data_IF_230390441099
#
_entry.id   IF_230390441099
#
_cell.length_a   1.000
_cell.length_b   1.000
_cell.length_c   1.000
_cell.angle_alpha   90.00
_cell.angle_beta   90.00
_cell.angle_gamma   90.00
#
_symmetry.space_group_name_H-M   'P 1'
#
loop_
_entity.id
_entity.type
_entity.pdbx_description
1 polymer ?
#
# COMPACT_ATOMS: atom_id res chain seq x y z
N UNK A 1 49.26 3.92 -11.89
CA UNK A 1 47.98 4.52 -11.64
C UNK A 1 47.16 3.47 -12.86
N UNK A 2 47.78 3.17 -14.14
CA UNK A 2 47.21 2.08 -15.00
C UNK A 2 47.15 0.82 -14.36
N UNK A 3 47.95 0.32 -13.27
CA UNK A 3 48.08 -1.26 -12.99
C UNK A 3 47.03 -1.35 -11.83
N UNK A 4 46.56 -0.44 -11.04
CA UNK A 4 45.77 -0.45 -10.05
C UNK A 4 44.08 -0.39 -10.64
N UNK A 5 44.00 -0.04 -11.98
CA UNK A 5 42.53 0.25 -12.76
C UNK A 5 42.30 -1.13 -13.38
N UNK A 6 43.77 -1.71 -14.04
CA UNK A 6 43.52 -3.19 -14.31
C UNK A 6 43.06 -3.83 -12.97
N UNK A 7 43.78 -3.83 -11.91
CA UNK A 7 43.38 -4.52 -11.24
C UNK A 7 42.30 -4.61 -10.15
N UNK A 8 41.57 -3.00 -10.56
CA UNK A 8 39.82 -2.66 -9.72
C UNK A 8 39.02 -3.40 -11.14
N UNK A 9 39.36 -3.64 -12.12
CA UNK A 9 38.47 -4.16 -13.51
C UNK A 9 38.65 -5.62 -12.96
N UNK A 10 39.42 -6.54 -12.95
CA UNK A 10 39.59 -7.68 -12.48
C UNK A 10 38.86 -8.26 -11.27
N UNK A 11 38.79 -7.20 -10.02
CA UNK A 11 38.21 -7.94 -8.78
C UNK A 11 36.64 -7.26 -8.80
N UNK A 12 36.15 -6.26 -10.27
CA UNK A 12 34.89 -6.10 -10.52
C UNK A 12 34.14 -7.30 -11.14
N UNK A 13 34.60 -8.01 -12.02
CA UNK A 13 34.17 -9.32 -12.57
C UNK A 13 33.90 -10.61 -11.84
N UNK A 14 34.37 -10.60 -10.57
CA UNK A 14 34.54 -11.51 -9.21
C UNK A 14 33.03 -10.98 -8.63
N UNK A 15 32.35 -12.79 -9.05
CA UNK A 15 30.75 -12.61 -7.93
C UNK A 15 31.23 -12.53 -6.09
N UNK A 16 30.41 -11.07 -5.60
CA UNK A 16 30.95 -10.91 -4.07
C UNK A 16 29.86 -12.28 -3.58
N UNK A 17 28.91 -12.79 -4.20
CA UNK A 17 28.23 -13.98 -3.43
C UNK A 17 27.58 -14.97 -4.20
N UNK A 18 28.86 -15.71 -4.04
CA UNK A 18 29.26 -16.47 -4.77
C UNK A 18 27.90 -18.22 -4.60
N UNK A 19 27.46 -17.86 -3.36
CA UNK A 19 25.96 -18.45 -2.59
C UNK A 19 24.94 -18.09 -3.47
N UNK A 20 24.27 -17.38 -3.85
CA UNK A 20 23.46 -16.83 -4.00
C UNK A 20 22.36 -17.63 -4.95
N UNK A 21 22.95 -18.56 -6.04
CA UNK A 21 22.10 -19.64 -6.83
C UNK A 21 21.58 -20.50 -6.11
N UNK A 22 22.70 -20.60 -5.06
CA UNK A 22 22.17 -22.13 -4.14
C UNK A 22 21.22 -21.84 -2.82
N UNK A 23 20.88 -20.70 -2.79
CA UNK A 23 19.54 -19.92 -1.59
C UNK A 23 18.52 -20.62 -2.36
N UNK A 24 17.45 -21.45 -1.94
CA UNK A 24 16.49 -20.85 -2.64
C UNK A 24 15.54 -20.80 -1.29
N UNK A 25 15.54 -18.77 -1.27
CA UNK A 25 14.40 -18.41 -1.00
C UNK A 25 13.12 -18.55 -1.59
N UNK A 26 12.72 -19.02 -0.72
CA UNK A 26 11.06 -18.70 -0.79
C UNK A 26 10.26 -18.17 -0.40
N UNK A 27 10.20 -17.50 -2.19
CA UNK A 27 9.64 -15.72 -2.03
C UNK A 27 8.09 -16.18 -1.75
N UNK A 28 7.32 -15.78 -0.37
CA UNK A 28 5.67 -15.80 -0.14
C UNK A 28 5.03 -14.91 -0.96
N UNK A 29 4.51 -15.72 -1.70
CA UNK A 29 3.55 -14.52 -3.21
C UNK A 29 2.57 -13.97 -2.13
N UNK A 30 2.42 -12.52 -1.78
CA UNK A 30 1.21 -12.17 -1.11
C UNK A 30 0.64 -11.80 -2.18
N UNK A 31 -1.13 -12.54 -1.71
CA UNK A 31 -2.09 -12.65 -2.54
C UNK A 31 -3.14 -11.02 -2.28
N UNK A 32 -3.21 -10.61 -3.18
CA UNK A 32 -4.28 -9.42 -2.59
C UNK A 32 -5.48 -9.54 -2.28
N UNK A 33 -5.79 -8.78 -1.49
CA UNK A 33 -7.24 -8.63 -0.75
C UNK A 33 -8.15 -8.42 -1.57
N UNK A 34 -7.73 -6.85 -2.42
CA UNK A 34 -8.42 -7.08 -3.27
C UNK A 34 -7.73 -6.31 -4.74
N UNK A 35 -9.00 -5.69 -5.78
CA UNK A 35 -8.11 -5.63 -6.86
C UNK A 35 -8.49 -4.01 -7.35
N UNK A 36 -8.26 -2.97 -7.32
CA UNK A 36 -8.51 -1.90 -8.51
C UNK A 36 -8.23 -1.81 -9.60
N UNK A 37 -8.87 -1.54 -10.63
CA UNK A 37 -9.11 -1.56 -11.78
C UNK A 37 -9.76 -0.25 -12.81
N UNK A 38 -9.52 0.37 -13.50
CA UNK A 38 -10.79 1.29 -14.08
C UNK A 38 -11.11 0.48 -15.41
N UNK A 39 -12.67 0.82 -15.53
CA UNK A 39 -13.55 0.02 -16.50
C UNK A 39 -14.24 1.54 -16.60
N UNK A 40 -13.96 1.92 -18.01
CA UNK A 40 -14.82 2.96 -19.08
C UNK A 40 -15.10 4.13 -18.40
N UNK A 41 -13.57 4.52 -17.79
CA UNK A 41 -13.02 5.52 -17.27
C UNK A 41 -13.46 5.44 -15.55
N UNK A 42 -14.18 4.71 -15.39
CA UNK A 42 -14.66 4.93 -13.70
C UNK A 42 -13.49 3.45 -12.96
N UNK A 43 -13.59 4.19 -11.89
CA UNK A 43 -12.51 3.18 -10.74
C UNK A 43 -13.46 2.18 -9.96
N UNK A 44 -13.32 0.76 -10.25
CA UNK A 44 -14.18 -0.34 -9.79
C UNK A 44 -13.04 -1.19 -8.76
N UNK A 45 -13.52 -1.33 -7.56
CA UNK A 45 -13.17 -1.82 -6.70
C UNK A 45 -13.53 -3.59 -6.72
N UNK A 46 -12.76 -4.59 -6.86
CA UNK A 46 -13.20 -6.18 -6.82
C UNK A 46 -12.78 -6.52 -5.66
N UNK A 47 -13.26 -7.36 -4.69
CA UNK A 47 -12.59 -8.34 -3.92
C UNK A 47 -12.27 -9.53 -4.49
N UNK A 48 -11.02 -9.97 -3.82
CA UNK A 48 -10.24 -10.93 -4.18
C UNK A 48 -11.00 -12.15 -3.51
N UNK A 49 -11.89 -13.01 -4.07
CA UNK A 49 -12.92 -13.85 -3.83
C UNK A 49 -12.08 -15.07 -3.72
N UNK A 50 -10.89 -15.35 -4.53
CA UNK A 50 -10.09 -16.49 -4.60
C UNK A 50 -9.75 -17.30 -3.32
N UNK A 51 -10.40 -18.36 -3.27
CA UNK A 51 -9.50 -19.41 -2.34
C UNK A 51 -10.62 -19.18 -1.04
N UNK A 52 -11.66 -17.94 -1.62
CA UNK A 52 -12.89 -18.16 -0.29
C UNK A 52 -14.30 -19.16 -0.71
N UNK A 53 -14.45 -20.13 0.09
CA UNK A 53 -15.65 -21.31 0.39
C UNK A 53 -16.53 -20.03 0.55
N UNK A 54 -17.86 -20.30 -0.31
CA UNK A 54 -19.08 -19.58 0.08
C UNK A 54 -19.77 -20.49 1.03
N UNK A 55 -19.68 -19.76 2.58
CA UNK A 55 -20.56 -20.48 3.18
C UNK A 55 -21.81 -20.64 3.38
N UNK A 56 -22.48 -22.07 3.49
CA UNK A 56 -23.85 -22.21 3.07
C UNK A 56 -24.42 -23.00 4.50
N UNK A 57 -25.51 -22.42 5.19
CA UNK A 57 -26.11 -23.52 6.44
C UNK A 57 -26.27 -24.87 5.42
N UNK A 58 -25.98 -26.14 5.99
CA UNK A 58 -26.78 -27.31 5.40
C UNK A 58 -27.79 -27.23 5.47
N UNK A 59 -28.33 -27.71 4.38
CA UNK A 59 -29.88 -28.25 3.94
C UNK A 59 -30.52 -29.04 5.03
N UNK A 60 -29.89 -29.93 5.39
CA UNK A 60 -30.07 -31.11 6.53
C UNK A 60 -30.49 -30.33 7.76
N UNK A 61 -29.57 -29.72 8.47
CA UNK A 61 -30.34 -28.93 9.23
C UNK A 61 -31.19 -28.16 9.84
N UNK A 62 -31.09 -27.57 8.81
CA UNK A 62 -32.18 -26.50 8.39
C UNK A 62 -34.03 -27.40 8.64
N UNK A 63 -33.55 -28.25 7.48
CA UNK A 63 -34.81 -29.48 7.78
C UNK A 63 -35.33 -30.11 8.85
N UNK A 64 -34.57 -30.32 9.60
CA UNK A 64 -34.18 -31.24 10.96
C UNK A 64 -34.96 -30.27 11.84
N UNK A 65 -34.97 -28.92 11.74
CA UNK A 65 -35.45 -27.62 12.78
C UNK A 65 -37.07 -27.61 12.14
N UNK A 66 -37.12 -27.56 10.86
CA UNK A 66 -38.22 -27.20 10.51
C UNK A 66 -39.09 -28.40 9.96
N UNK A 67 -38.76 -29.96 10.19
CA UNK A 67 -40.13 -30.96 10.31
C UNK A 67 -40.34 -31.39 11.72
N UNK A 68 -40.36 -30.15 12.92
CA UNK A 68 -40.06 -30.92 14.29
C UNK A 68 -40.01 -31.98 14.93
N UNK A 69 -39.33 -32.91 13.84
CA UNK A 69 -39.18 -34.45 14.13
C UNK A 69 -37.85 -34.94 14.73
N UNK A 70 -37.42 -35.43 15.87
CA UNK A 70 -36.31 -36.13 16.15
C UNK A 70 -35.67 -35.34 17.20
N UNK A 71 -36.41 -34.79 18.25
CA UNK A 71 -35.90 -34.31 19.85
C UNK A 71 -36.39 -33.89 20.98
N UNK A 72 -35.75 -34.33 22.44
CA UNK A 72 -36.24 -32.81 23.41
C UNK A 72 -36.34 -31.81 22.90
N UNK A 73 -36.74 -30.74 23.64
CA UNK A 73 -37.21 -29.79 23.68
C UNK A 73 -35.66 -29.05 23.71
N UNK A 74 -34.90 -29.60 24.77
CA UNK A 74 -33.33 -29.12 24.92
C UNK A 74 -32.65 -29.14 23.47
N UNK A 75 -33.01 -30.10 22.56
CA UNK A 75 -32.06 -30.70 21.74
C UNK A 75 -32.41 -29.61 20.25
N UNK A 76 -33.78 -29.07 20.18
CA UNK A 76 -34.40 -28.10 19.48
C UNK A 76 -33.66 -26.58 19.48
N UNK A 77 -33.63 -26.36 20.81
CA UNK A 77 -32.95 -25.04 21.68
C UNK A 77 -31.57 -25.24 20.81
N UNK A 78 -30.68 -26.34 21.75
CA UNK A 78 -29.63 -26.30 21.07
C UNK A 78 -29.27 -25.63 19.65
N UNK A 79 -29.82 -26.42 18.66
CA UNK A 79 -30.36 -26.76 17.31
C UNK A 79 -30.16 -25.17 16.82
N UNK A 80 -31.34 -24.82 17.29
CA UNK A 80 -31.80 -22.87 16.50
C UNK A 80 -30.41 -22.02 17.89
N UNK A 81 -29.51 -22.52 18.55
CA UNK A 81 -28.49 -21.59 18.97
C UNK A 81 -27.55 -21.51 18.07
N UNK A 82 -27.29 -23.29 17.75
CA UNK A 82 -26.21 -23.11 17.00
C UNK A 82 -26.61 -22.56 15.35
N UNK A 83 -27.61 -22.45 14.93
CA UNK A 83 -27.81 -22.20 13.50
C UNK A 83 -27.91 -20.57 13.55
N UNK A 84 -28.45 -19.46 15.21
CA UNK A 84 -28.28 -18.68 15.01
C UNK A 84 -26.63 -17.82 14.73
N UNK A 85 -25.59 -18.37 15.33
CA UNK A 85 -24.44 -18.81 15.71
C UNK A 85 -23.62 -18.45 14.61
N UNK A 86 -24.25 -19.97 13.28
CA UNK A 86 -23.56 -19.74 11.86
C UNK A 86 -24.31 -18.71 10.79
N UNK A 87 -25.43 -18.69 11.14
CA UNK A 87 -26.01 -17.06 10.28
C UNK A 87 -25.32 -15.94 10.90
N UNK A 88 -24.64 -15.74 11.92
CA UNK A 88 -23.89 -14.34 12.66
C UNK A 88 -22.89 -14.68 11.93
N UNK A 89 -22.31 -15.49 12.01
CA UNK A 89 -20.77 -15.51 11.29
C UNK A 89 -20.76 -15.68 9.91
N UNK A 90 -21.41 -15.99 9.54
CA UNK A 90 -21.59 -15.90 7.77
C UNK A 90 -21.82 -14.06 7.29
N UNK A 91 -22.69 -13.67 8.30
CA UNK A 91 -23.25 -11.94 8.10
C UNK A 91 -22.24 -11.57 8.65
N UNK A 92 -21.32 -11.93 9.50
CA UNK A 92 -19.81 -11.11 9.98
C UNK A 92 -18.41 -11.05 8.75
N UNK A 93 -18.51 -11.96 8.12
CA UNK A 93 -18.04 -12.18 6.99
C UNK A 93 -18.22 -11.11 6.12
N UNK A 94 -19.80 -11.35 5.61
CA UNK A 94 -20.11 -10.49 4.60
C UNK A 94 -20.20 -9.15 5.31
N UNK A 95 -20.33 -8.61 6.01
CA UNK A 95 -20.26 -7.36 6.64
C UNK A 95 -18.82 -6.73 6.73
N UNK A 96 -17.90 -7.43 6.83
CA UNK A 96 -15.92 -7.15 6.63
C UNK A 96 -15.86 -7.19 5.18
N UNK A 97 -16.18 -7.89 4.53
CA UNK A 97 -16.24 -7.99 2.95
C UNK A 97 -16.26 -6.66 2.18
N UNK A 98 -18.07 -6.11 2.64
CA UNK A 98 -18.33 -4.70 2.32
C UNK A 98 -17.46 -3.58 3.18
N UNK A 99 -17.58 -4.00 4.21
CA UNK A 99 -16.60 -2.65 4.67
C UNK A 99 -14.94 -2.39 4.12
N UNK A 100 -14.42 -3.49 3.87
CA UNK A 100 -13.16 -3.65 2.89
C UNK A 100 -13.54 -2.49 1.54
N UNK A 101 -14.60 -3.57 1.25
CA UNK A 101 -14.85 -2.10 -0.32
C UNK A 101 -15.30 -0.98 -0.22
N UNK A 102 -16.27 -0.57 0.52
CA UNK A 102 -16.08 0.42 1.44
C UNK A 102 -14.83 1.50 1.63
N UNK A 103 -14.36 1.01 2.15
CA UNK A 103 -12.94 1.50 2.73
C UNK A 103 -12.27 1.90 1.26
N UNK A 104 -11.81 1.12 0.72
CA UNK A 104 -10.75 1.08 -0.88
C UNK A 104 -11.65 1.94 -1.48
N UNK A 105 -12.61 1.87 -1.74
CA UNK A 105 -13.49 2.87 -2.48
C UNK A 105 -13.24 3.99 -2.14
N UNK A 106 -13.25 4.63 -1.14
CA UNK A 106 -13.15 5.65 -0.55
C UNK A 106 -11.69 6.43 -0.38
N UNK A 107 -11.02 4.86 -0.38
CA UNK A 107 -9.02 5.85 -0.68
C UNK A 107 -9.13 5.78 -2.01
N UNK A 108 -9.76 5.14 -3.09
CA UNK A 108 -9.47 5.72 -4.48
C UNK A 108 -10.35 6.79 -4.88
N UNK A 109 -11.17 7.30 -4.34
CA UNK A 109 -11.91 8.71 -4.17
C UNK A 109 -10.89 9.90 -4.11
N UNK A 110 -10.30 9.23 -2.79
CA UNK A 110 -9.60 10.63 -1.92
C UNK A 110 -8.18 10.53 -2.92
N UNK A 111 -7.75 9.64 -3.85
CA UNK A 111 -6.38 9.54 -4.24
C UNK A 111 -6.56 8.98 -6.13
N UNK A 112 -7.33 9.59 -6.48
CA UNK A 112 -7.71 9.52 -8.12
C UNK A 112 -6.62 9.57 -8.78
N UNK A 113 -5.57 10.97 -8.53
CA UNK A 113 -4.23 11.12 -9.08
C UNK A 113 -3.55 10.12 -8.84
N UNK A 114 -3.34 9.68 -7.88
CA UNK A 114 -2.89 8.64 -7.31
C UNK A 114 -2.64 7.54 -8.49
N UNK A 115 -3.74 6.75 -8.38
CA UNK A 115 -4.19 5.40 -9.35
C UNK A 115 -3.50 5.83 -10.86
N UNK A 116 -4.21 7.51 -11.37
CA UNK A 116 -3.98 7.99 -12.87
C UNK A 116 -2.34 7.69 -13.10
N UNK A 117 -1.71 8.96 -12.20
CA UNK A 117 -0.30 9.52 -12.35
C UNK A 117 0.67 8.65 -11.75
N UNK A 118 0.64 7.82 -10.63
CA UNK A 118 1.46 7.17 -9.85
C UNK A 118 2.09 7.88 -8.66
N UNK A 119 3.20 7.20 -8.19
CA UNK A 119 3.28 7.74 -6.59
C UNK A 119 3.74 9.34 -6.06
N UNK A 120 4.15 9.90 -7.34
CA UNK A 120 4.32 11.52 -7.13
C UNK A 120 2.80 11.96 -7.26
N UNK A 121 2.05 11.89 -7.15
CA UNK A 121 0.32 12.49 -7.50
C UNK A 121 -0.07 11.50 -5.46
N UNK A 122 0.40 11.04 -5.40
CA UNK A 122 -0.08 10.26 -3.60
C UNK A 122 -0.48 11.74 -2.89
N UNK A 123 -1.74 11.92 -2.26
CA UNK A 123 -2.41 13.15 -1.61
C UNK A 123 -2.28 13.02 -0.02
N UNK A 124 -2.03 13.59 0.64
CA UNK A 124 -2.56 13.14 2.04
C UNK A 124 -3.80 12.83 2.51
N UNK A 125 -3.70 11.49 2.99
CA UNK A 125 -4.80 10.67 3.65
C UNK A 125 -4.73 10.81 5.19
N UNK A 126 -5.75 10.99 5.53
CA UNK A 126 -5.74 10.86 7.23
C UNK A 126 -6.97 9.68 7.64
N UNK A 127 -7.10 9.03 8.42
CA UNK A 127 -7.94 7.69 8.22
C UNK A 127 -9.29 8.69 9.30
N UNK A 128 -9.47 9.81 9.22
CA UNK A 128 -10.31 10.78 9.97
C UNK A 128 -11.27 10.87 9.06
N UNK A 129 -10.75 11.10 7.78
CA UNK A 129 -11.82 11.89 6.54
C UNK A 129 -11.73 10.50 5.85
N UNK A 130 -11.31 9.14 5.76
CA UNK A 130 -12.13 8.05 5.42
C UNK A 130 -13.17 8.14 6.74
N UNK A 131 -13.10 7.73 7.25
CA UNK A 131 -14.08 7.83 8.54
C UNK A 131 -15.21 8.57 8.61
N UNK A 132 -14.79 9.58 8.05
CA UNK A 132 -16.23 10.64 7.51
C UNK A 132 -16.85 10.04 6.53
N UNK A 133 -15.75 10.23 5.48
CA UNK A 133 -16.77 9.67 4.41
C UNK A 133 -17.40 8.34 4.34
N UNK A 134 -17.52 7.41 5.39
CA UNK A 134 -17.98 6.36 5.16
C UNK A 134 -19.20 5.92 6.26
N UNK A 135 -18.97 6.98 6.95
CA UNK A 135 -19.91 6.74 8.36
C UNK A 135 -19.34 5.76 9.80
N UNK A 136 -18.43 5.90 9.77
CA UNK A 136 -17.46 4.63 10.61
C UNK A 136 -16.54 5.52 11.77
N UNK A 137 -16.34 4.81 12.41
CA UNK A 137 -15.03 5.46 13.59
C UNK A 137 -13.15 4.85 12.96
N UNK A 138 -12.49 5.95 13.18
CA UNK A 138 -11.25 5.36 12.82
C UNK A 138 -10.45 4.06 13.36
N UNK A 139 -11.11 4.03 14.10
CA UNK A 139 -10.19 2.70 14.89
C UNK A 139 -10.96 1.16 13.89
N UNK A 140 -11.69 1.57 13.19
CA UNK A 140 -12.05 0.68 12.45
C UNK A 140 -11.68 0.58 11.33
N UNK A 141 -11.21 1.56 10.17
CA UNK A 141 -10.95 2.04 9.73
C UNK A 141 -9.21 1.08 9.68
N UNK A 142 -8.04 2.00 10.56
CA UNK A 142 -7.33 1.51 10.98
C UNK A 142 -6.95 -0.39 11.22
N UNK A 143 -8.32 -0.93 11.43
CA UNK A 143 -8.18 -2.57 11.70
C UNK A 143 -8.40 -2.71 10.67
N UNK A 144 -9.20 -2.70 9.91
CA UNK A 144 -10.12 -2.62 8.21
C UNK A 144 -8.53 -2.69 7.39
N UNK A 145 -7.82 -1.54 7.79
CA UNK A 145 -6.77 -1.31 6.76
C UNK A 145 -5.20 -2.14 6.72
N UNK A 146 -5.27 -2.56 8.28
CA UNK A 146 -4.33 -3.76 8.69
C UNK A 146 -3.83 -4.86 8.14
N UNK A 147 -2.60 -5.07 7.50
CA UNK A 147 -2.36 -6.59 7.05
C UNK A 147 -3.44 -6.69 5.76
N UNK A 148 -3.51 -5.69 4.91
CA UNK A 148 -4.27 -6.17 3.89
C UNK A 148 -3.49 -5.46 2.29
N UNK A 149 -3.97 -5.63 1.40
CA UNK A 149 -2.81 -5.64 0.11
C UNK A 149 -4.31 -5.23 -0.65
N UNK A 150 -4.24 -4.51 -1.49
CA UNK A 150 -4.29 -3.60 -2.65
C UNK A 150 -3.38 -4.53 -3.86
N UNK A 151 -4.17 -4.96 -5.17
CA UNK A 151 -3.32 -4.63 -6.02
C UNK A 151 -4.31 -3.84 -7.01
N UNK A 152 -3.68 -2.68 -7.86
CA UNK A 152 -3.96 -1.91 -8.77
C UNK A 152 -2.49 -1.45 -9.90
N UNK A 153 -3.08 -0.31 -10.69
CA UNK A 153 -1.99 -0.37 -12.11
C UNK A 153 -0.50 -0.23 -11.08
N UNK A 154 -0.23 0.05 -10.36
CA UNK A 154 0.77 1.02 -9.58
C UNK A 154 1.70 -0.31 -9.05
N UNK A 155 0.91 -1.53 -9.07
CA UNK A 155 1.45 -2.65 -8.93
C UNK A 155 0.84 -3.52 -7.24
N UNK A 156 1.06 -3.82 -6.25
CA UNK A 156 0.45 -4.35 -5.09
C UNK A 156 1.51 -3.15 -3.97
N UNK A 157 -0.03 -2.93 -3.48
CA UNK A 157 0.42 -1.98 -2.28
C UNK A 157 -0.31 -2.74 -1.15
N UNK A 158 -0.04 -2.49 0.28
CA UNK A 158 -0.67 -2.00 1.69
C UNK A 158 -1.47 -1.22 1.98
N UNK A 159 -2.68 -1.65 2.37
CA UNK A 159 -3.87 -0.28 2.54
C UNK A 159 -3.37 1.13 3.31
N UNK A 160 -2.88 0.24 4.20
CA UNK A 160 -2.15 1.19 4.81
C UNK A 160 -1.20 2.47 4.71
N UNK A 161 -0.48 2.42 3.44
CA UNK A 161 0.72 3.05 2.72
C UNK A 161 -0.36 4.66 2.19
N UNK A 162 -1.62 4.50 2.10
CA UNK A 162 -2.59 5.63 1.50
C UNK A 162 -2.41 6.86 2.92
N UNK A 163 -2.52 6.17 3.90
CA UNK A 163 -2.58 6.77 5.25
C UNK A 163 -1.17 7.55 5.56
N UNK A 164 -1.24 8.79 4.63
CA UNK A 164 0.12 9.55 5.28
C UNK A 164 0.48 11.16 5.51
N UNK A 165 0.93 11.34 6.81
CA UNK A 165 1.23 12.75 7.43
C UNK A 165 1.36 13.25 5.87
N UNK A 166 1.01 14.43 5.35
CA UNK A 166 1.19 15.43 4.77
C UNK A 166 1.83 16.67 4.91
N UNK A 167 2.76 16.99 4.40
CA UNK A 167 3.87 18.43 4.97
C UNK A 167 2.97 19.77 3.71
N UNK A 168 3.24 20.65 4.86
CA UNK A 168 1.72 21.78 4.52
C UNK A 168 2.80 23.22 3.85
N UNK A 169 2.14 23.39 2.93
CA UNK A 169 2.59 24.45 1.68
C UNK A 169 1.75 25.44 2.60
N UNK A 170 2.79 26.59 2.78
CA UNK A 170 2.22 27.64 3.89
C UNK A 170 0.62 28.72 3.22
N UNK A 171 0.44 28.75 1.82
CA UNK A 171 -0.68 29.43 1.25
C UNK A 171 -1.44 29.00 0.34
N UNK A 172 -1.45 27.67 -0.03
CA UNK A 172 -2.71 27.12 -0.84
C UNK A 172 -3.16 26.01 -0.28
N UNK A 173 -4.38 25.65 -0.36
CA UNK A 173 -5.21 24.45 0.33
C UNK A 173 -5.20 23.43 -1.03
N UNK A 174 -4.86 23.52 -2.09
CA UNK A 174 -4.88 22.48 -3.31
C UNK A 174 -3.69 21.43 -3.48
N UNK A 175 -2.77 21.70 -3.18
CA UNK A 175 -1.29 21.31 -3.34
C UNK A 175 -1.00 20.28 -2.20
N UNK A 176 -0.68 19.47 -1.34
CA UNK A 176 -0.10 18.96 -0.70
C UNK A 176 0.36 17.53 -1.06
N UNK A 177 1.53 17.49 -0.84
CA UNK A 177 2.25 16.15 -1.48
C UNK A 177 2.59 15.84 0.17
N UNK A 178 2.24 14.06 -0.13
CA UNK A 178 2.42 13.17 0.78
C UNK A 178 4.41 13.05 1.40
N UNK A 179 4.83 12.71 2.25
CA UNK A 179 6.45 12.45 2.43
C UNK A 179 6.61 11.43 1.59
N UNK A 180 5.84 10.46 1.15
CA UNK A 180 6.37 9.55 0.27
C UNK A 180 6.24 10.06 -0.99
N UNK A 181 5.43 10.83 -1.60
CA UNK A 181 5.40 11.67 -3.13
C UNK A 181 7.25 11.89 -3.27
N UNK A 182 7.24 13.07 -2.12
CA UNK A 182 8.57 13.86 -2.11
C UNK A 182 9.91 12.83 -2.49
N UNK A 183 9.93 12.19 -1.47
CA UNK A 183 11.01 10.88 -1.62
C UNK A 183 11.19 10.14 -2.60
N UNK A 184 9.90 9.99 -3.62
CA UNK A 184 10.05 9.52 -5.25
C UNK A 184 10.78 10.50 -5.84
N UNK A 185 9.74 11.72 -5.61
CA UNK A 185 10.65 12.99 -6.75
C UNK A 185 11.93 12.69 -6.40
N UNK A 186 12.58 12.76 -5.10
CA UNK A 186 14.14 13.41 -4.55
C UNK A 186 15.03 11.72 -5.23
N UNK A 187 14.17 11.03 -5.83
CA UNK A 187 14.89 9.24 -5.97
C UNK A 187 14.80 9.37 -7.92
N UNK A 188 14.22 10.53 -8.14
CA UNK A 188 13.64 10.35 -9.66
C UNK A 188 15.05 11.42 -10.06
N UNK A 189 14.75 12.72 -9.19
CA UNK A 189 16.15 13.76 -9.57
C UNK A 189 17.20 13.40 -9.69
N UNK A 190 17.56 12.37 -8.83
CA UNK A 190 19.07 11.85 -8.14
C UNK A 190 18.90 10.63 -9.23
N UNK A 191 18.30 9.98 -9.72
CA UNK A 191 18.06 9.15 -10.76
C UNK A 191 18.47 9.26 -12.27
N UNK A 192 18.34 10.54 -12.38
CA UNK A 192 17.87 11.65 -14.09
C UNK A 192 19.46 12.76 -13.35
N UNK A 193 20.26 12.63 -12.21
CA UNK A 193 21.14 13.66 -12.68
C UNK A 193 22.47 13.28 -13.11
N UNK A 194 23.33 14.26 -13.67
CA UNK A 194 24.35 13.99 -14.01
C UNK A 194 25.58 13.40 -13.37
N UNK A 195 25.89 12.21 -13.45
CA UNK A 195 27.07 11.84 -12.95
C UNK A 195 28.25 12.41 -12.19
N UNK A 196 28.83 13.33 -13.39
CA UNK A 196 29.80 14.31 -12.83
C UNK A 196 29.68 15.03 -12.10
N UNK A 197 28.16 16.17 -12.05
CA UNK A 197 27.66 17.05 -11.42
C UNK A 197 26.35 17.14 -10.45
N UNK A 198 26.42 16.12 -9.57
CA UNK A 198 25.81 15.55 -8.84
C UNK A 198 24.89 16.53 -8.00
N UNK A 199 23.10 16.39 -8.06
CA UNK A 199 22.22 17.54 -7.40
C UNK A 199 23.18 17.72 -5.92
N UNK A 200 23.15 18.89 -5.55
CA UNK A 200 23.68 19.40 -4.15
C UNK A 200 21.86 19.18 -3.33
N UNK A 201 21.95 18.97 -2.18
CA UNK A 201 20.44 19.18 -1.59
C UNK A 201 20.07 20.52 -1.81
N UNK A 202 20.56 21.58 -1.55
CA UNK A 202 20.04 23.24 -1.81
C UNK A 202 19.60 23.25 -3.33
N UNK A 203 19.79 22.19 -4.31
CA UNK A 203 19.68 22.48 -5.72
C UNK A 203 18.08 21.67 -5.97
N UNK A 204 18.09 20.60 -5.16
CA UNK A 204 17.22 19.40 -5.19
C UNK A 204 15.91 19.96 -4.56
N UNK A 205 16.19 21.01 -3.22
CA UNK A 205 15.05 21.84 -2.75
C UNK A 205 14.60 22.56 -3.38
N UNK A 206 15.38 23.65 -4.24
CA UNK A 206 15.73 24.76 -5.33
C UNK A 206 14.37 24.09 -6.23
N UNK A 207 14.64 22.78 -7.26
CA UNK A 207 13.52 22.25 -7.90
C UNK A 207 12.58 21.40 -7.79
N UNK A 208 12.35 21.12 -6.27
CA UNK A 208 11.14 20.51 -5.25
C UNK A 208 10.28 21.97 -5.32
N UNK A 209 10.38 22.90 -5.51
CA UNK A 209 9.99 24.71 -4.89
C UNK A 209 9.41 24.59 -6.56
N UNK A 210 10.06 24.90 -7.26
CA UNK A 210 9.69 24.90 -8.68
C UNK A 210 8.71 24.11 -8.67
N UNK A 211 8.64 23.08 -8.42
CA UNK A 211 7.49 22.09 -8.70
C UNK A 211 6.44 22.40 -7.78
N UNK A 212 6.56 23.10 -6.66
CA UNK A 212 5.95 23.33 -5.92
C UNK A 212 5.89 22.76 -4.28
N UNK A 213 6.68 22.13 -4.18
CA UNK A 213 7.12 21.45 -2.87
C UNK A 213 8.24 22.64 -2.23
N UNK A 214 7.40 22.86 -1.10
CA UNK A 214 8.28 24.09 0.00
C UNK A 214 8.61 23.21 0.77
N UNK A 215 10.23 22.69 0.94
CA UNK A 215 11.19 21.51 1.88
C UNK A 215 12.44 22.42 2.34
N UNK A 216 13.02 22.20 3.04
CA UNK A 216 13.91 22.56 4.00
C UNK A 216 15.15 21.92 3.33
N UNK A 217 16.16 22.21 2.99
CA UNK A 217 17.73 21.39 2.67
C UNK A 217 17.77 20.18 4.05
N UNK A 218 17.87 20.87 4.85
CA UNK A 218 18.10 19.28 6.12
C UNK A 218 16.81 18.46 5.82
N UNK A 219 15.28 18.59 5.72
CA UNK A 219 14.74 17.60 5.15
C UNK A 219 15.19 16.78 3.97
N UNK A 220 15.54 17.40 2.80
CA UNK A 220 16.29 16.77 1.95
C UNK A 220 16.87 15.30 2.24
N UNK A 221 18.32 16.11 3.10
CA UNK A 221 18.44 15.77 3.47
C UNK A 221 18.89 14.00 4.00
N UNK A 222 17.54 14.66 5.14
CA UNK A 222 16.96 13.65 6.02
C UNK A 222 16.74 12.08 5.28
N UNK A 223 15.46 12.42 4.30
CA UNK A 223 14.96 12.10 3.25
C UNK A 223 15.82 10.99 2.24
N UNK A 224 16.56 11.79 1.79
CA UNK A 224 17.85 11.02 1.03
C UNK A 224 18.66 10.08 1.98
N UNK A 225 19.11 9.87 2.98
CA UNK A 225 19.56 9.83 3.96
C UNK A 225 18.91 8.15 4.35
N UNK A 226 17.49 8.39 4.19
CA UNK A 226 16.26 7.38 4.48
C UNK A 226 16.85 6.32 3.31
N UNK A 227 16.19 6.82 2.13
CA UNK A 227 16.60 6.59 0.39
C UNK A 227 18.06 5.76 0.31
N UNK A 228 18.91 5.62 1.25
CA UNK A 228 20.25 5.30 1.38
C UNK A 228 21.12 5.58 -0.33
N UNK A 229 20.83 7.05 -0.34
CA UNK A 229 21.56 8.06 -1.69
C UNK A 229 22.21 8.28 -0.63
N UNK A 230 23.79 8.21 -1.31
CA UNK A 230 25.34 8.76 -0.60
C UNK A 230 24.62 10.40 -0.74
N UNK A 231 26.02 11.21 -0.60
CA UNK A 231 25.45 12.62 -0.44
C UNK A 231 26.52 13.26 -1.45
N UNK A 232 25.87 14.04 -2.60
CA UNK A 232 26.66 14.65 -3.52
C UNK A 232 28.05 14.78 -3.60
N UNK A 233 28.74 15.06 -2.65
CA UNK A 233 29.81 15.06 -2.59
C UNK A 233 30.63 13.36 -3.06
N UNK A 234 29.77 12.56 -2.31
CA UNK A 234 30.02 10.68 -2.40
C UNK A 234 29.74 10.33 -3.75
N UNK A 235 28.48 10.58 -4.44
CA UNK A 235 27.90 10.84 -5.59
C UNK A 235 28.89 11.38 -6.81
N UNK A 236 29.62 11.96 -6.98
CA UNK A 236 30.30 12.65 -7.62
C UNK A 236 31.40 10.94 -8.17
N UNK A 237 31.14 11.06 -9.16
CA UNK A 237 32.26 10.26 -10.32
C UNK A 237 33.01 10.80 -11.00
N UNK A 238 34.56 10.98 -10.65
CA UNK A 238 35.38 11.55 -10.88
C UNK A 238 35.64 11.34 -12.84
N UNK A 239 35.32 10.30 -13.05
CA UNK A 239 35.19 9.45 -14.29
C UNK A 239 33.92 9.03 -15.15
#
# INVERSE_FOLDING_TARGET
VEDVFQATKVIGELEPKPGRPFINTQNYVIVPDVFVVKNEGEWVVLLNDDGLPRMRISPYYKQLISSGQGGAPETKAYMDEKMRAAQWVIRSIEQRNRTIVKVVSSIVKFQEEFFEHGVQYLKPLVLKQVAEDIGMHESTISRVTANKYMYCPQGMLELKFFFNAGLQRADEPSGMHSSVSVRDMIKIMVGEEDAKRPLKDEEIAARLFAQGVRIARRTVAKYRAELNIASASQRKQFF
#
